data_IF_807417349469
#
_entry.id   IF_807417349469
#
_cell.length_a   1.000
_cell.length_b   1.000
_cell.length_c   1.000
_cell.angle_alpha   90.00
_cell.angle_beta   90.00
_cell.angle_gamma   90.00
#
_symmetry.space_group_name_H-M   'P 1'
#
loop_
_entity.id
_entity.type
_entity.pdbx_description
1 polymer ?
#
# COMPACT_ATOMS: atom_id res chain seq x y z
N UNK A 1 6.29 3.83 -9.00
CA UNK A 1 5.93 3.80 -10.85
C UNK A 1 5.70 2.07 -11.10
N UNK A 2 4.72 2.07 -11.98
CA UNK A 2 5.31 0.46 -12.22
C UNK A 2 6.16 0.15 -13.86
N UNK A 3 6.82 -0.52 -13.69
CA UNK A 3 7.93 -1.17 -14.50
C UNK A 3 6.97 -1.68 -15.52
N UNK A 4 8.03 -2.00 -16.80
CA UNK A 4 7.66 -2.96 -17.64
C UNK A 4 8.64 -4.03 -17.34
N UNK A 5 7.74 -5.24 -17.37
CA UNK A 5 8.04 -6.75 -16.93
C UNK A 5 8.15 -7.84 -18.38
N UNK A 6 8.95 -8.51 -18.54
CA UNK A 6 8.85 -9.59 -19.68
C UNK A 6 9.37 -10.73 -18.93
N UNK A 7 8.97 -11.87 -19.62
CA UNK A 7 9.55 -13.41 -18.93
C UNK A 7 8.64 -13.96 -20.43
N UNK A 8 9.27 -15.30 -20.43
CA UNK A 8 9.28 -16.65 -20.79
C UNK A 8 8.07 -16.72 -20.51
N UNK A 9 6.83 -17.56 -21.25
CA UNK A 9 5.85 -18.59 -21.08
C UNK A 9 6.41 -20.15 -20.88
N UNK A 10 5.73 -21.29 -21.02
CA UNK A 10 6.10 -22.80 -20.97
C UNK A 10 6.80 -22.78 -22.81
N UNK A 11 5.92 -22.48 -23.67
CA UNK A 11 6.47 -22.35 -24.83
C UNK A 11 7.48 -21.70 -25.45
N UNK A 12 7.91 -20.34 -24.72
CA UNK A 12 8.69 -19.66 -25.63
C UNK A 12 8.38 -18.63 -25.80
N UNK A 13 6.43 -18.14 -25.62
CA UNK A 13 6.07 -17.06 -25.84
C UNK A 13 6.63 -15.91 -24.71
N UNK A 14 6.62 -14.83 -26.01
CA UNK A 14 7.04 -13.46 -24.19
C UNK A 14 5.98 -13.54 -23.72
N UNK A 15 5.39 -13.15 -22.68
CA UNK A 15 4.16 -12.63 -21.88
C UNK A 15 5.03 -11.33 -21.35
N UNK A 16 3.75 -10.47 -20.81
CA UNK A 16 4.31 -9.17 -20.53
C UNK A 16 3.19 -8.49 -19.43
N UNK A 17 4.05 -7.97 -18.96
CA UNK A 17 3.09 -7.39 -17.27
C UNK A 17 3.96 -5.79 -17.40
N UNK A 18 3.33 -5.98 -16.09
CA UNK A 18 3.65 -4.47 -15.46
C UNK A 18 4.06 -4.84 -13.42
N UNK A 19 5.36 -4.56 -13.09
CA UNK A 19 5.68 -4.66 -11.80
C UNK A 19 5.09 -3.13 -11.08
N UNK A 20 4.39 -3.21 -10.47
CA UNK A 20 4.23 -2.11 -9.30
C UNK A 20 4.79 -2.51 -7.81
N UNK A 21 6.14 -1.40 -7.54
CA UNK A 21 6.96 -1.31 -6.71
C UNK A 21 6.64 -0.31 -5.81
N UNK A 22 6.81 -1.08 -4.34
CA UNK A 22 6.25 0.01 -3.42
C UNK A 22 7.97 1.15 -3.65
N UNK A 23 7.73 1.93 -2.47
CA UNK A 23 8.80 2.83 -2.00
C UNK A 23 9.37 2.28 -0.87
N UNK A 24 10.79 2.11 -1.42
CA UNK A 24 11.43 1.34 -0.42
C UNK A 24 11.54 -0.31 -1.34
N UNK A 25 11.98 -1.46 -0.43
CA UNK A 25 12.44 -2.18 -0.69
C UNK A 25 11.22 -3.42 -0.01
N UNK A 26 10.17 -3.89 -1.19
CA UNK A 26 9.41 -4.74 -1.22
C UNK A 26 9.21 -5.78 0.23
N UNK A 27 8.34 -5.73 0.95
CA UNK A 27 8.00 -6.36 2.24
C UNK A 27 7.17 -7.92 1.82
N UNK A 28 6.36 -7.68 0.22
CA UNK A 28 6.57 -9.25 0.37
C UNK A 28 6.01 -8.83 -1.71
N UNK A 29 5.73 -9.71 -2.30
CA UNK A 29 5.40 -10.04 -3.80
C UNK A 29 3.86 -10.58 -3.65
N UNK A 30 3.10 -9.83 -4.37
CA UNK A 30 1.84 -10.60 -5.14
C UNK A 30 1.74 -10.73 -6.67
N UNK A 31 1.35 -12.17 -6.92
CA UNK A 31 1.24 -12.05 -8.17
C UNK A 31 -0.18 -12.16 -8.34
N UNK A 32 -0.58 -11.13 -9.42
CA UNK A 32 -2.26 -10.86 -9.82
C UNK A 32 -2.39 -11.57 -11.31
N UNK A 33 -2.84 -12.51 -11.05
CA UNK A 33 -4.05 -12.90 -12.24
C UNK A 33 -5.43 -12.52 -12.26
N UNK A 34 -5.74 -11.38 -13.40
CA UNK A 34 -6.89 -10.63 -13.36
C UNK A 34 -7.74 -11.15 -14.37
N UNK A 35 -9.11 -10.82 -14.35
CA UNK A 35 -9.66 -11.56 -15.36
C UNK A 35 -9.52 -11.71 -17.20
N UNK A 36 -9.53 -12.91 -17.41
CA UNK A 36 -9.10 -13.08 -18.56
C UNK A 36 -9.46 -13.09 -19.70
N UNK A 37 -10.99 -11.96 -19.69
CA UNK A 37 -11.08 -10.95 -20.63
C UNK A 37 -10.58 -9.17 -20.25
N UNK A 38 -10.06 -9.35 -19.69
CA UNK A 38 -9.43 -7.61 -19.13
C UNK A 38 -8.32 -8.40 -19.33
N UNK A 39 -7.17 -6.88 -20.59
CA UNK A 39 -5.95 -6.55 -20.18
C UNK A 39 -5.62 -6.32 -18.87
N UNK A 40 -4.26 -6.34 -18.93
CA UNK A 40 -3.90 -6.05 -17.43
C UNK A 40 -3.90 -4.33 -17.01
N UNK A 41 -4.37 -3.66 -17.90
CA UNK A 41 -4.93 -2.52 -17.59
C UNK A 41 -6.04 -1.89 -17.07
N UNK A 42 -6.85 -2.83 -16.88
CA UNK A 42 -8.30 -2.92 -16.23
C UNK A 42 -8.34 -2.04 -15.03
N UNK A 43 -9.17 -0.92 -14.93
CA UNK A 43 -9.10 -0.08 -13.68
C UNK A 43 -8.89 -0.43 -12.60
N UNK A 44 -9.64 -1.85 -12.05
CA UNK A 44 -9.99 -2.05 -10.71
C UNK A 44 -8.48 -3.03 -10.60
N UNK A 45 -8.08 -3.70 -11.88
CA UNK A 45 -6.65 -4.15 -11.40
C UNK A 45 -5.10 -3.53 -11.13
N UNK A 46 -5.50 -2.52 -11.89
CA UNK A 46 -3.96 -0.86 -11.95
C UNK A 46 -4.72 -0.65 -9.86
N UNK A 47 -5.90 -0.27 -9.75
CA UNK A 47 -6.01 0.34 -8.70
C UNK A 47 -5.62 -1.08 -7.29
N UNK A 48 -6.03 -1.66 -7.76
CA UNK A 48 -5.39 -2.80 -6.20
C UNK A 48 -4.48 -2.68 -6.66
N UNK A 49 -3.85 -3.16 -7.55
CA UNK A 49 -2.61 -3.26 -7.52
C UNK A 49 -1.29 -1.85 -6.82
N UNK A 50 -1.71 -0.76 -7.11
CA UNK A 50 -1.19 0.88 -6.76
C UNK A 50 -1.28 0.76 -5.34
N UNK A 51 -2.37 0.18 -4.93
CA UNK A 51 -3.10 0.23 -3.28
C UNK A 51 -2.36 -0.97 -2.53
N UNK A 52 -2.24 -2.16 -3.14
CA UNK A 52 -1.44 -3.22 -2.25
C UNK A 52 0.09 -2.68 -2.23
N UNK A 53 1.18 -2.19 -3.75
CA UNK A 53 2.42 -1.31 -3.17
C UNK A 53 2.05 -0.36 -2.63
N UNK A 54 1.61 0.82 -2.37
CA UNK A 54 1.24 1.83 -1.14
C UNK A 54 1.41 0.88 0.37
N UNK A 55 1.10 -0.35 0.26
CA UNK A 55 1.44 -1.19 1.72
C UNK A 55 2.63 -2.15 1.91
N UNK A 56 3.45 -1.66 0.85
CA UNK A 56 4.64 -2.72 1.04
C UNK A 56 4.79 -3.82 0.00
N UNK A 57 3.72 -3.89 -0.72
CA UNK A 57 3.35 -5.35 -1.45
C UNK A 57 3.51 -5.21 -2.68
N UNK A 58 4.82 -5.80 -3.63
CA UNK A 58 5.19 -5.58 -5.14
C UNK A 58 4.08 -6.26 -5.96
N UNK A 59 3.68 -5.93 -6.99
CA UNK A 59 2.67 -6.28 -7.41
C UNK A 59 2.77 -6.75 -8.94
N UNK A 60 2.85 -7.90 -9.65
CA UNK A 60 3.45 -8.46 -10.67
C UNK A 60 1.89 -8.80 -10.99
N UNK A 61 1.61 -7.74 -12.72
CA UNK A 61 0.15 -7.98 -13.60
C UNK A 61 0.88 -8.33 -14.80
N UNK A 62 -0.37 -9.00 -15.74
CA UNK A 62 0.98 -9.70 -16.51
C UNK A 62 -0.49 -9.75 -17.57
N UNK A 63 -0.56 -10.26 -18.68
CA UNK A 63 -1.07 -10.22 -19.96
C UNK A 63 -0.82 -12.12 -20.24
N UNK A 64 -2.02 -12.52 -20.13
CA UNK A 64 -1.61 -14.05 -20.38
C UNK A 64 -1.32 -14.44 -21.91
N UNK A 65 -0.99 -15.52 -22.07
CA UNK A 65 -0.84 -15.74 -23.43
C UNK A 65 -2.15 -15.42 -24.61
N UNK A 66 -1.54 -14.93 -25.49
CA UNK A 66 -2.45 -14.32 -26.51
C UNK A 66 -3.91 -13.44 -25.96
N UNK A 67 -3.35 -12.62 -24.67
CA UNK A 67 -4.07 -11.49 -24.41
C UNK A 67 -3.11 -10.25 -24.37
N UNK A 68 -3.70 -9.06 -24.83
CA UNK A 68 -3.21 -7.83 -24.50
C UNK A 68 -1.92 -7.73 -25.47
N UNK A 69 -0.53 -7.38 -24.75
CA UNK A 69 0.44 -7.33 -25.35
C UNK A 69 1.83 -8.51 -25.44
N UNK A 70 0.90 -9.60 -24.89
CA UNK A 70 1.27 -10.60 -24.99
C UNK A 70 1.75 -11.94 -26.30
N UNK A 71 2.71 -12.43 -26.73
CA UNK A 71 2.74 -13.69 -27.51
C UNK A 71 1.63 -14.40 -27.61
N UNK A 72 1.68 -15.03 -28.89
CA UNK A 72 0.73 -16.21 -29.00
C UNK A 72 -1.21 -15.64 -29.27
N UNK A 73 -1.53 -17.29 -29.37
CA UNK A 73 -3.41 -16.79 -29.51
C UNK A 73 -3.49 -17.22 -28.47
N UNK A 74 -4.97 -16.58 -28.15
CA UNK A 74 -5.89 -17.28 -26.41
C UNK A 74 -6.50 -18.35 -27.37
N UNK A 75 -6.42 -18.48 -28.38
CA UNK A 75 -7.40 -19.74 -28.49
C UNK A 75 -7.17 -21.36 -28.48
N UNK A 76 -5.12 -21.17 -28.80
CA UNK A 76 -4.36 -22.17 -28.28
C UNK A 76 -3.94 -22.47 -26.83
N UNK A 77 -4.12 -21.50 -26.10
CA UNK A 77 -3.32 -21.94 -24.89
C UNK A 77 -3.74 -22.71 -23.36
N UNK A 78 -5.76 -22.33 -23.65
CA UNK A 78 -6.48 -23.41 -22.64
C UNK A 78 -6.36 -22.64 -21.37
N UNK A 79 -7.01 -23.17 -20.58
CA UNK A 79 -7.26 -22.85 -18.93
C UNK A 79 -5.61 -23.36 -18.25
N UNK A 80 -5.50 -24.70 -18.75
CA UNK A 80 -4.10 -25.19 -18.27
C UNK A 80 -2.89 -24.73 -18.45
N UNK A 81 -2.72 -24.02 -19.97
CA UNK A 81 -1.51 -23.04 -20.02
C UNK A 81 -1.80 -21.72 -19.71
N UNK A 82 -2.54 -21.09 -18.80
CA UNK A 82 -2.99 -19.56 -17.86
C UNK A 82 -2.58 -20.28 -16.85
N UNK A 83 -2.70 -21.68 -16.05
CA UNK A 83 -1.84 -22.08 -14.94
C UNK A 83 -0.35 -21.91 -15.01
N UNK A 84 -0.22 -22.28 -16.14
CA UNK A 84 1.33 -22.45 -16.34
C UNK A 84 2.08 -20.83 -16.81
N UNK A 85 1.74 -20.56 -17.35
CA UNK A 85 2.17 -18.78 -17.59
C UNK A 85 1.90 -18.48 -16.03
N UNK A 86 1.13 -18.69 -14.80
CA UNK A 86 1.21 -18.32 -13.85
C UNK A 86 2.54 -18.73 -13.30
N UNK A 87 2.41 -20.00 -13.35
CA UNK A 87 3.97 -20.26 -12.61
C UNK A 87 5.49 -20.00 -13.59
N UNK A 88 5.26 -20.06 -15.09
CA UNK A 88 6.00 -19.26 -15.03
C UNK A 88 6.54 -17.50 -14.44
N UNK A 89 5.58 -16.63 -14.50
CA UNK A 89 5.65 -15.64 -13.80
C UNK A 89 6.01 -15.81 -12.57
N UNK A 90 5.62 -16.54 -11.75
CA UNK A 90 6.30 -16.85 -10.39
C UNK A 90 7.82 -17.19 -10.29
N UNK A 91 8.31 -17.73 -11.61
CA UNK A 91 9.86 -18.03 -11.25
C UNK A 91 10.43 -17.22 -11.83
N UNK A 92 9.87 -16.85 -12.58
CA UNK A 92 10.70 -15.39 -13.37
C UNK A 92 11.02 -14.49 -12.33
N UNK A 93 9.94 -14.04 -11.40
CA UNK A 93 9.64 -13.08 -10.19
C UNK A 93 10.82 -13.96 -9.03
N UNK A 94 10.89 -14.88 -8.96
CA UNK A 94 11.65 -16.02 -7.93
C UNK A 94 13.55 -15.55 -8.41
N UNK A 95 13.63 -15.77 -9.80
CA UNK A 95 14.98 -15.39 -10.51
C UNK A 95 15.48 -14.13 -10.04
N UNK A 96 14.75 -12.92 -9.61
CA UNK A 96 15.05 -11.76 -9.33
C UNK A 96 15.10 -11.54 -7.64
N UNK A 97 14.48 -12.38 -7.01
CA UNK A 97 14.55 -12.60 -5.57
C UNK A 97 13.65 -11.86 -4.81
N UNK A 98 12.87 -12.23 -5.96
CA UNK A 98 10.92 -11.10 -5.85
C UNK A 98 9.79 -12.63 -5.56
N UNK A 99 10.44 -13.75 -4.91
CA UNK A 99 9.56 -15.16 -5.32
C UNK A 99 8.05 -14.22 -4.56
N UNK A 100 6.74 -14.89 -5.20
CA UNK A 100 5.27 -14.25 -4.89
C UNK A 100 5.39 -14.93 -3.72
N UNK A 101 4.69 -14.26 -2.45
CA UNK A 101 4.41 -14.53 -1.35
C UNK A 101 2.74 -15.41 -1.22
N UNK A 102 2.14 -14.28 -2.20
CA UNK A 102 0.75 -13.90 -2.61
C UNK A 102 0.06 -13.93 -3.58
N UNK A 103 -0.84 -14.69 -4.22
CA UNK A 103 -1.72 -15.14 -5.24
C UNK A 103 -2.58 -14.43 -5.30
N UNK A 104 -3.26 -13.02 -5.96
CA UNK A 104 -4.17 -12.40 -5.97
C UNK A 104 -4.88 -13.31 -7.49
N UNK A 105 -6.03 -13.21 -7.40
CA UNK A 105 -7.30 -13.60 -8.63
C UNK A 105 -8.53 -12.93 -8.71
N UNK A 106 -9.05 -12.67 -9.96
CA UNK A 106 -10.07 -11.83 -10.19
C UNK A 106 -11.20 -12.33 -11.12
N UNK A 107 -12.03 -12.75 -11.18
CA UNK A 107 -12.82 -13.53 -11.84
C UNK A 107 -12.37 -14.97 -12.07
N UNK A 108 -12.16 -15.31 -13.47
CA UNK A 108 -11.79 -16.97 -13.91
C UNK A 108 -10.20 -16.97 -13.34
N UNK A 109 -9.80 -15.65 -13.10
CA UNK A 109 -8.07 -15.53 -12.73
C UNK A 109 -8.09 -16.00 -11.18
N UNK A 110 -9.10 -16.36 -10.35
CA UNK A 110 -10.07 -16.60 -9.20
C UNK A 110 -9.14 -17.70 -9.13
N UNK A 111 -10.19 -19.05 -9.97
CA UNK A 111 -9.82 -20.70 -10.67
C UNK A 111 -8.15 -20.50 -10.92
N UNK A 112 -7.54 -19.71 -12.10
CA UNK A 112 -6.70 -19.79 -12.39
C UNK A 112 -5.25 -19.24 -11.09
N UNK A 113 -5.60 -18.99 -10.26
CA UNK A 113 -4.21 -19.11 -9.06
C UNK A 113 -4.71 -19.72 -8.19
N UNK A 114 -5.91 -20.28 -8.21
CA UNK A 114 -6.05 -21.64 -6.63
C UNK A 114 -5.64 -22.89 -7.69
N UNK A 115 -5.97 -22.95 -9.00
CA UNK A 115 -5.11 -24.56 -9.54
C UNK A 115 -3.87 -23.92 -9.81
N UNK A 116 -3.27 -22.77 -9.77
CA UNK A 116 -2.13 -22.73 -9.50
C UNK A 116 -1.06 -22.99 -8.26
N UNK A 117 -1.79 -22.53 -7.35
CA UNK A 117 -0.75 -22.30 -6.18
C UNK A 117 -0.57 -23.49 -5.66
N UNK A 118 -0.87 -24.74 -6.02
CA UNK A 118 -0.14 -26.00 -5.21
C UNK A 118 0.89 -26.58 -5.65
N UNK A 119 1.69 -25.36 -7.04
CA UNK A 119 3.18 -25.83 -7.95
C UNK A 119 4.01 -24.75 -7.46
N UNK A 120 3.19 -23.92 -6.67
CA UNK A 120 4.29 -23.14 -5.94
C UNK A 120 4.70 -22.99 -4.48
N UNK A 121 5.77 -23.26 -3.93
CA UNK A 121 6.28 -23.50 -2.54
C UNK A 121 6.19 -22.09 -1.93
N UNK A 122 6.45 -20.63 -2.50
CA UNK A 122 7.00 -19.51 -2.53
C UNK A 122 5.41 -19.36 -1.42
N UNK A 123 4.21 -19.62 -2.14
CA UNK A 123 2.94 -18.88 -2.33
C UNK A 123 2.77 -19.68 -0.88
N UNK A 124 1.99 -18.35 0.32
CA UNK A 124 1.58 -19.09 1.52
C UNK A 124 0.22 -18.28 1.49
N UNK A 125 -0.43 -17.57 0.82
CA UNK A 125 -1.42 -17.33 0.36
C UNK A 125 -2.11 -16.63 -0.23
N UNK A 126 -3.57 -17.20 -0.79
CA UNK A 126 -4.23 -16.65 -1.85
C UNK A 126 -5.66 -15.78 -1.76
N UNK A 127 -5.57 -14.69 -2.34
CA UNK A 127 -6.69 -14.41 -2.12
C UNK A 127 -7.70 -14.03 -3.44
N UNK A 128 -8.83 -14.42 -3.52
CA UNK A 128 -9.70 -14.74 -4.54
C UNK A 128 -11.32 -13.25 -4.60
N UNK A 129 -11.42 -12.39 -5.92
CA UNK A 129 -12.44 -11.57 -6.00
C UNK A 129 -13.25 -12.19 -7.16
N UNK A 130 -14.45 -12.16 -6.68
CA UNK A 130 -15.66 -12.59 -7.56
C UNK A 130 -15.59 -13.98 -8.27
N UNK A 131 -14.69 -14.94 -7.73
CA UNK A 131 -14.32 -16.15 -8.56
C UNK A 131 -14.99 -17.14 -8.20
N UNK A 132 -15.34 -17.76 -9.98
CA UNK A 132 -16.70 -18.87 -9.59
C UNK A 132 -15.89 -20.00 -9.34
N UNK A 133 -16.95 -20.57 -8.54
CA UNK A 133 -16.61 -22.44 -8.09
C UNK A 133 -16.17 -23.35 -8.97
N UNK A 134 -16.96 -23.05 -9.99
CA UNK A 134 -16.77 -24.14 -10.89
C UNK A 134 -16.05 -23.66 -12.01
N UNK A 135 -15.74 -23.39 -12.64
CA UNK A 135 -15.09 -22.67 -14.31
C UNK A 135 -15.65 -23.19 -14.93
N UNK A 136 -15.99 -24.21 -15.24
CA UNK A 136 -17.18 -25.15 -16.45
C UNK A 136 -18.47 -24.21 -16.10
N UNK A 137 -19.23 -24.21 -15.03
CA UNK A 137 -20.24 -22.90 -15.50
C UNK A 137 -19.80 -21.03 -15.61
N UNK A 138 -19.06 -21.02 -16.10
CA UNK A 138 -18.51 -19.78 -16.60
C UNK A 138 -19.34 -20.06 -18.07
N UNK A 139 -19.08 -21.40 -18.37
CA UNK A 139 -19.96 -21.41 -19.88
C UNK A 139 -21.18 -21.37 -20.38
N UNK A 140 -21.87 -21.23 -18.93
CA UNK A 140 -23.33 -20.87 -19.58
C UNK A 140 -23.50 -19.26 -19.62
N UNK A 141 -22.83 -18.53 -19.51
CA UNK A 141 -22.53 -17.33 -20.38
C UNK A 141 -21.88 -17.38 -21.66
N UNK A 142 -21.36 -18.66 -22.34
CA UNK A 142 -21.16 -18.85 -23.64
C UNK A 142 -22.03 -19.73 -23.90
N UNK A 143 -23.02 -20.61 -23.45
CA UNK A 143 -23.72 -21.71 -24.08
C UNK A 143 -24.98 -21.21 -25.43
N UNK A 144 -24.80 -19.51 -26.00
CA UNK A 144 -25.10 -19.70 -27.24
C UNK A 144 -24.16 -19.84 -28.54
N UNK A 145 -22.93 -19.76 -28.04
CA UNK A 145 -21.70 -19.98 -28.57
C UNK A 145 -20.71 -22.04 -28.36
N UNK A 146 -21.91 -22.17 -27.13
CA UNK A 146 -21.49 -23.73 -27.42
C UNK A 146 -21.20 -24.83 -28.16
N UNK A 147 -22.37 -25.13 -28.69
CA UNK A 147 -22.84 -25.90 -30.24
C UNK A 147 -21.79 -25.27 -31.46
N UNK A 148 -21.44 -24.17 -31.32
CA UNK A 148 -20.92 -23.41 -32.41
C UNK A 148 -19.01 -23.95 -32.03
N UNK A 149 -18.65 -24.10 -31.03
CA UNK A 149 -17.33 -24.13 -30.46
C UNK A 149 -17.01 -25.72 -30.21
N UNK A 150 -18.57 -26.62 -30.22
CA UNK A 150 -18.43 -28.13 -30.47
C UNK A 150 -18.27 -28.55 -31.71
N UNK A 151 -19.28 -27.58 -32.37
CA UNK A 151 -19.00 -27.83 -34.26
C UNK A 151 -18.01 -27.52 -35.07
N UNK A 152 -17.23 -26.48 -35.04
CA UNK A 152 -16.68 -25.64 -35.87
C UNK A 152 -14.89 -25.46 -35.04
N UNK A 153 -14.99 -25.69 -33.76
CA UNK A 153 -14.00 -25.94 -33.02
C UNK A 153 -13.17 -24.72 -32.22
N UNK A 154 -14.23 -23.24 -32.51
CA UNK A 154 -13.70 -22.36 -31.93
C UNK A 154 -14.97 -21.18 -32.25
N UNK A 155 -15.19 -20.53 -31.10
CA UNK A 155 -16.57 -19.44 -31.97
C UNK A 155 -15.91 -18.17 -30.88
N UNK A 156 -16.67 -16.88 -31.24
CA UNK A 156 -16.10 -15.40 -30.89
C UNK A 156 -17.20 -15.43 -29.92
N UNK A 157 -17.37 -15.11 -28.80
CA UNK A 157 -18.05 -14.29 -27.25
C UNK A 157 -17.59 -13.27 -27.05
N UNK A 158 -18.65 -12.73 -26.57
CA UNK A 158 -18.36 -11.28 -25.77
C UNK A 158 -18.32 -11.56 -24.22
N UNK A 159 -18.05 -10.95 -23.42
CA UNK A 159 -17.98 -10.94 -21.76
C UNK A 159 -17.19 -9.80 -21.24
N UNK A 160 -18.21 -8.62 -20.81
CA UNK A 160 -18.58 -7.73 -20.55
C UNK A 160 -17.24 -6.46 -21.16
N UNK A 161 -18.24 -6.72 -22.43
CA UNK A 161 -18.42 -5.81 -23.70
C UNK A 161 -16.76 -5.77 -24.44
N UNK A 162 -16.87 -7.32 -24.38
CA UNK A 162 -15.41 -7.42 -25.26
C UNK A 162 -15.43 -8.67 -25.96
N UNK A 163 -15.23 -8.96 -27.39
CA UNK A 163 -14.89 -10.14 -27.81
C UNK A 163 -13.72 -11.04 -27.83
N UNK A 164 -13.52 -12.33 -28.03
CA UNK A 164 -12.96 -13.10 -27.78
C UNK A 164 -13.09 -14.24 -28.29
N UNK A 165 -12.09 -15.06 -28.87
CA UNK A 165 -12.16 -16.58 -29.61
C UNK A 165 -12.04 -17.42 -28.71
N UNK A 166 -13.10 -18.39 -27.89
CA UNK A 166 -12.67 -19.62 -27.49
C UNK A 166 -12.95 -20.73 -27.98
N UNK A 167 -11.64 -21.36 -27.90
CA UNK A 167 -11.55 -22.80 -28.61
C UNK A 167 -12.32 -24.23 -27.61
N UNK A 168 -12.53 -25.15 -28.59
CA UNK A 168 -13.32 -26.39 -28.26
C UNK A 168 -11.83 -26.75 -26.90
N UNK A 169 -10.46 -26.68 -26.82
CA UNK A 169 -10.17 -27.36 -26.22
C UNK A 169 -9.75 -26.79 -24.70
N UNK A 170 -10.14 -25.04 -24.62
CA UNK A 170 -10.47 -24.46 -23.83
C UNK A 170 -11.51 -25.04 -22.95
N UNK A 171 -12.89 -25.46 -23.64
CA UNK A 171 -14.20 -25.84 -22.99
C UNK A 171 -14.05 -27.48 -21.73
N UNK A 172 -13.03 -27.77 -22.89
CA UNK A 172 -12.99 -29.33 -22.25
C UNK A 172 -11.88 -29.10 -20.89
N UNK A 173 -10.76 -28.63 -20.76
CA UNK A 173 -9.69 -28.16 -20.01
C UNK A 173 -10.19 -27.40 -19.10
N UNK A 174 -11.47 -26.60 -19.24
CA UNK A 174 -12.20 -26.05 -18.33
C UNK A 174 -12.77 -27.32 -17.46
N UNK A 175 -13.85 -28.21 -17.87
CA UNK A 175 -14.18 -29.15 -17.89
C UNK A 175 -13.44 -30.12 -16.77
N UNK A 176 -12.89 -30.62 -16.75
CA UNK A 176 -11.81 -31.45 -16.67
C UNK A 176 -10.84 -30.76 -15.46
N UNK A 177 -11.00 -29.17 -14.72
CA UNK A 177 -10.46 -28.81 -13.54
C UNK A 177 -10.83 -28.97 -12.88
N UNK A 178 -10.92 -29.78 -11.44
CA UNK A 178 -12.07 -29.57 -10.70
C UNK A 178 -11.67 -28.96 -9.70
N UNK A 179 -11.85 -27.41 -9.53
CA UNK A 179 -11.17 -26.50 -8.67
C UNK A 179 -11.63 -26.92 -7.05
N UNK A 180 -12.50 -28.29 -6.83
CA UNK A 180 -13.10 -28.32 -5.56
C UNK A 180 -11.48 -29.48 -5.23
N UNK A 181 -11.20 -30.20 -6.07
CA UNK A 181 -9.57 -31.09 -5.24
C UNK A 181 -8.67 -30.24 -4.94
N UNK A 182 -8.13 -29.04 -5.60
CA UNK A 182 -7.38 -28.09 -5.56
C UNK A 182 -7.53 -27.36 -4.14
N UNK A 183 -8.61 -26.92 -3.83
CA UNK A 183 -9.03 -26.22 -2.43
C UNK A 183 -8.90 -27.12 -1.45
N UNK A 184 -9.51 -28.56 -1.50
CA UNK A 184 -8.99 -29.55 -0.35
C UNK A 184 -7.69 -29.49 -0.25
N UNK A 185 -6.78 -29.50 -0.74
CA UNK A 185 -5.11 -29.87 -0.88
C UNK A 185 -4.45 -28.69 -0.90
N UNK A 186 -5.38 -27.16 -0.69
CA UNK A 186 -4.52 -26.16 -1.02
C UNK A 186 -3.63 -25.55 -0.19
N UNK A 187 -3.66 -26.28 1.12
CA UNK A 187 -2.91 -26.02 2.46
C UNK A 187 -1.94 -24.65 2.06
N UNK A 188 -2.81 -23.67 1.74
CA UNK A 188 -2.29 -22.24 2.02
C UNK A 188 -3.33 -21.75 2.69
N UNK A 189 -3.36 -20.21 3.13
CA UNK A 189 -4.96 -19.29 3.27
C UNK A 189 -5.78 -19.20 2.44
N UNK A 190 -6.43 -18.87 2.55
CA UNK A 190 -7.51 -17.94 1.40
C UNK A 190 -8.11 -17.48 1.55
N UNK A 191 -8.31 -16.26 1.35
CA UNK A 191 -9.69 -15.20 1.26
C UNK A 191 -10.25 -15.05 0.17
N UNK A 192 -11.34 -15.35 0.39
CA UNK A 192 -12.75 -14.96 -1.16
C UNK A 192 -13.32 -13.72 -0.49
N UNK A 193 -13.41 -13.04 -1.50
CA UNK A 193 -13.92 -11.40 -1.67
C UNK A 193 -15.13 -11.74 -2.90
N UNK A 194 -16.49 -11.16 -2.26
CA UNK A 194 -17.10 -11.31 -3.52
C UNK A 194 -18.35 -10.48 -3.23
N UNK A 195 -18.88 -9.75 -4.34
CA UNK A 195 -19.84 -9.36 -3.72
C UNK A 195 -21.21 -9.70 -3.95
N UNK A 196 -22.37 -9.44 -2.78
CA UNK A 196 -23.25 -10.05 -2.70
C UNK A 196 -24.60 -9.66 -4.33
N UNK A 197 -24.23 -8.51 -4.94
CA UNK A 197 -25.00 -8.19 -5.77
C UNK A 197 -24.45 -8.64 -7.43
N UNK A 198 -23.51 -9.23 -7.29
CA UNK A 198 -22.50 -9.98 -8.83
C UNK A 198 -23.54 -10.58 -9.83
N UNK A 199 -24.03 -10.05 -10.80
CA UNK A 199 -24.48 -10.32 -11.61
C UNK A 199 -23.78 -11.43 -12.79
N UNK A 200 -22.66 -11.03 -12.59
CA UNK A 200 -21.66 -12.22 -13.80
C UNK A 200 -21.49 -13.54 -12.77
N UNK A 201 -20.57 -13.71 -11.93
CA UNK A 201 -20.61 -14.68 -11.14
C UNK A 201 -21.21 -14.62 -9.74
N UNK A 202 -22.21 -14.99 -9.55
CA UNK A 202 -23.28 -14.61 -8.16
C UNK A 202 -22.59 -15.67 -7.62
N UNK A 203 -22.70 -15.14 -6.24
CA UNK A 203 -22.99 -14.96 -4.93
C UNK A 203 -22.31 -16.62 -4.19
N UNK A 204 -23.57 -17.48 -4.58
CA UNK A 204 -23.48 -18.54 -4.33
C UNK A 204 -21.53 -19.33 -4.71
N UNK A 205 -21.12 -19.07 -5.62
CA UNK A 205 -19.79 -19.38 -5.65
C UNK A 205 -18.86 -19.31 -4.65
N UNK A 206 -18.73 -17.71 -4.06
CA UNK A 206 -18.13 -17.91 -2.41
C UNK A 206 -18.47 -18.70 -1.49
N UNK A 207 -19.77 -19.05 -1.61
CA UNK A 207 -19.95 -20.01 -0.75
C UNK A 207 -19.38 -21.43 -1.46
N UNK A 208 -19.47 -21.43 -2.03
CA UNK A 208 -19.24 -22.90 -2.90
C UNK A 208 -18.01 -23.28 -2.51
N UNK A 209 -17.11 -21.92 -2.41
CA UNK A 209 -15.67 -22.23 -2.74
C UNK A 209 -15.02 -22.10 -1.22
N UNK A 210 -15.93 -21.63 -0.08
CA UNK A 210 -15.37 -21.37 1.15
C UNK A 210 -16.37 -22.58 1.97
N UNK A 211 -16.94 -23.53 1.27
CA UNK A 211 -17.31 -24.92 1.92
C UNK A 211 -16.22 -25.50 1.53
N UNK A 212 -15.75 -26.14 0.66
CA UNK A 212 -14.74 -26.75 -0.21
C UNK A 212 -13.30 -27.02 0.38
N UNK A 213 -12.91 -25.36 0.47
CA UNK A 213 -11.51 -24.86 1.36
C UNK A 213 -11.31 -25.88 2.51
N UNK A 214 -10.55 -25.85 3.38
CA UNK A 214 -10.19 -26.01 4.51
C UNK A 214 -9.48 -25.07 5.19
N UNK A 215 -9.58 -24.70 6.35
CA UNK A 215 -8.71 -23.59 6.76
C UNK A 215 -7.46 -23.31 6.40
N UNK A 216 -6.49 -22.61 7.11
CA UNK A 216 -7.16 -21.06 6.99
C UNK A 216 -8.20 -20.58 6.32
N UNK A 217 -9.41 -20.03 6.14
CA UNK A 217 -10.39 -19.67 5.07
C UNK A 217 -10.72 -18.74 5.53
N UNK A 218 -11.14 -17.25 4.72
CA UNK A 218 -11.80 -16.52 4.86
C UNK A 218 -12.80 -15.77 4.01
N UNK A 219 -14.03 -15.11 4.29
CA UNK A 219 -14.97 -14.66 3.26
C UNK A 219 -15.27 -13.34 3.68
N UNK A 220 -15.18 -12.51 2.85
CA UNK A 220 -15.54 -11.09 3.16
C UNK A 220 -16.24 -10.47 1.52
N UNK A 221 -17.65 -9.78 2.29
CA UNK A 221 -18.67 -9.38 1.37
C UNK A 221 -17.93 -7.95 0.55
N UNK A 222 -18.14 -7.66 -0.81
CA UNK A 222 -18.19 -6.46 -1.13
C UNK A 222 -19.46 -5.62 -1.65
N UNK A 223 -19.73 -5.44 -0.64
CA UNK A 223 -21.53 -4.49 -0.39
C UNK A 223 -21.59 -3.30 -1.67
N UNK A 224 -22.64 -3.91 -2.61
CA UNK A 224 -22.83 -2.55 -3.10
C UNK A 224 -21.85 -2.34 -4.66
N UNK A 225 -21.04 -3.56 -4.54
CA UNK A 225 -20.29 -3.42 -5.64
C UNK A 225 -20.30 -4.51 -6.79
N UNK A 226 -19.86 -4.07 -8.14
CA UNK A 226 -20.10 -4.66 -9.59
C UNK A 226 -18.92 -5.72 -9.13
N UNK A 227 -19.26 -6.48 -10.12
CA UNK A 227 -18.34 -7.24 -10.65
C UNK A 227 -16.68 -7.11 -10.96
N UNK A 228 -16.60 -5.74 -11.78
CA UNK A 228 -15.69 -5.16 -12.33
C UNK A 228 -15.22 -4.30 -10.86
N UNK A 229 -15.37 -4.14 -10.02
CA UNK A 229 -15.22 -3.55 -8.89
C UNK A 229 -15.03 -1.78 -9.68
N UNK A 230 -15.91 -1.48 -10.51
CA UNK A 230 -15.83 -0.47 -11.39
C UNK A 230 -15.60 0.88 -10.15
N UNK A 231 -15.96 1.06 -9.32
CA UNK A 231 -16.04 2.26 -8.41
C UNK A 231 -14.77 2.06 -7.22
N UNK A 232 -13.83 3.48 -7.39
CA UNK A 232 -12.53 3.64 -6.69
C UNK A 232 -12.98 2.77 -5.42
N UNK A 233 -14.09 3.41 -4.71
CA UNK A 233 -14.07 2.75 -3.46
C UNK A 233 -13.66 1.44 -3.18
N UNK A 234 -14.75 0.52 -3.72
CA UNK A 234 -14.85 -0.98 -3.76
C UNK A 234 -13.61 -1.71 -3.99
N UNK A 235 -12.38 -0.98 -5.39
CA UNK A 235 -11.32 -1.41 -5.11
C UNK A 235 -10.59 -1.07 -4.18
N UNK A 236 -10.07 -0.09 -3.75
CA UNK A 236 -9.66 0.31 -2.62
C UNK A 236 -9.58 -0.75 -1.16
N UNK A 237 -11.14 -0.60 -0.78
CA UNK A 237 -11.51 -1.60 -0.44
C UNK A 237 -11.30 -3.35 -0.40
N UNK A 238 -11.00 -3.78 -1.52
CA UNK A 238 -10.86 -5.02 -1.69
C UNK A 238 -8.92 -4.88 -1.41
N UNK A 239 -8.42 -4.07 -1.83
CA UNK A 239 -7.03 -3.97 -1.53
C UNK A 239 -6.38 -4.01 -0.66
N UNK A 240 -7.07 -2.96 0.37
CA UNK A 240 -6.49 -3.18 2.02
C UNK A 240 -7.09 -3.90 2.99
N UNK A 241 -8.38 -4.74 2.78
CA UNK A 241 -8.57 -5.80 3.19
C UNK A 241 -7.55 -7.36 2.72
N UNK A 242 -7.21 -6.95 1.33
CA UNK A 242 -6.06 -8.30 1.21
C UNK A 242 -5.09 -7.95 1.79
N UNK A 243 -4.68 -7.01 2.05
CA UNK A 243 -2.95 -6.64 2.71
C UNK A 243 -3.01 -6.85 4.14
N UNK A 244 -4.24 -6.27 4.89
CA UNK A 244 -4.20 -6.86 6.14
C UNK A 244 -3.73 -7.71 6.36
N UNK A 245 -5.43 -8.73 5.51
CA UNK A 245 -5.29 -10.04 5.76
C UNK A 245 -3.82 -10.45 5.81
N UNK A 246 -3.67 -10.48 4.32
CA UNK A 246 -2.28 -11.26 4.06
C UNK A 246 -0.82 -11.39 4.87
N UNK A 247 -1.04 -9.65 5.62
CA UNK A 247 -0.32 -9.72 6.74
C UNK A 247 0.11 -10.81 7.51
N UNK A 248 -0.89 -11.49 8.09
CA UNK A 248 -0.75 -12.75 9.10
C UNK A 248 -0.22 -13.57 8.54
N UNK A 249 0.09 -13.84 6.78
CA UNK A 249 0.83 -15.12 6.62
C UNK A 249 1.87 -14.64 5.91
N UNK A 250 2.38 -13.66 5.35
CA UNK A 250 3.50 -13.20 4.58
C UNK A 250 4.65 -12.81 5.32
N UNK A 251 4.72 -12.98 7.03
CA UNK A 251 5.81 -12.52 7.18
C UNK A 251 6.26 -11.25 6.74
N UNK A 252 5.20 -10.05 6.23
CA UNK A 252 5.59 -8.97 5.82
C UNK A 252 6.86 -8.11 6.65
N UNK A 253 7.51 -8.49 6.26
CA UNK A 253 8.86 -7.55 7.42
C UNK A 253 8.58 -6.80 7.99
N UNK A 254 8.81 -6.86 9.15
CA UNK A 254 8.41 -5.70 10.00
C UNK A 254 9.55 -4.16 9.24
N UNK A 255 9.22 -3.58 8.98
CA UNK A 255 10.56 -2.61 8.44
C UNK A 255 11.81 -2.83 9.21
N UNK A 256 12.86 -3.91 8.97
CA UNK A 256 14.08 -3.40 10.04
C UNK A 256 14.04 -1.81 10.83
N UNK A 257 14.04 -2.43 11.67
CA UNK A 257 13.96 -1.12 13.01
C UNK A 257 14.85 -0.45 12.57
N UNK A 258 15.03 0.66 11.81
CA UNK A 258 16.02 1.85 11.49
C UNK A 258 17.43 2.03 13.01
N UNK A 259 18.44 2.11 12.95
CA UNK A 259 19.16 1.36 14.44
C UNK A 259 18.60 2.31 15.35
N UNK A 260 17.87 2.11 15.88
CA UNK A 260 17.51 2.84 17.08
C UNK A 260 18.30 3.61 18.00
N UNK A 261 18.13 4.99 17.32
CA UNK A 261 18.89 6.37 18.61
C UNK A 261 19.19 5.52 20.16
N UNK A 262 20.05 5.31 20.18
CA UNK A 262 20.29 4.82 21.99
C UNK A 262 19.46 6.32 22.86
N UNK A 263 19.13 5.73 23.91
CA UNK A 263 17.76 6.65 24.79
C UNK A 263 19.26 7.74 25.31
N UNK A 264 18.59 9.29 24.70
CA UNK A 264 19.22 10.66 24.77
C UNK A 264 19.77 11.14 23.43
N UNK A 265 20.07 9.72 22.41
CA UNK A 265 20.38 10.27 21.78
C UNK A 265 19.31 10.65 20.18
N UNK A 266 18.82 12.14 19.64
CA UNK A 266 18.35 11.80 18.66
C UNK A 266 19.18 11.67 17.22
N UNK A 267 18.48 10.38 16.71
CA UNK A 267 19.52 10.52 15.05
C UNK A 267 18.43 10.74 13.51
N UNK A 268 19.12 11.33 13.00
CA UNK A 268 18.38 11.65 11.60
C UNK A 268 19.28 10.93 10.61
N UNK A 269 18.47 10.19 10.07
CA UNK A 269 19.08 9.56 8.40
C UNK A 269 18.43 10.12 7.50
N UNK A 270 18.88 10.49 6.38
CA UNK A 270 18.13 10.38 4.83
C UNK A 270 17.15 9.37 4.69
N UNK A 271 16.57 9.53 3.96
CA UNK A 271 15.14 8.44 3.77
C UNK A 271 15.32 8.44 2.21
N UNK A 272 15.32 9.35 1.94
CA UNK A 272 15.28 9.81 0.23
C UNK A 272 16.31 10.54 -0.33
N UNK A 273 17.64 9.61 -1.07
CA UNK A 273 18.80 10.39 -1.46
C UNK A 273 18.31 11.53 -2.72
N UNK A 274 17.04 11.56 -3.16
CA UNK A 274 16.79 12.22 -4.38
C UNK A 274 16.08 13.33 -4.04
N UNK A 275 15.71 13.43 -2.27
CA UNK A 275 14.62 14.89 -1.69
C UNK A 275 15.29 15.24 -0.44
N UNK A 276 14.22 15.49 0.32
CA UNK A 276 15.17 15.97 1.21
C UNK A 276 14.17 15.24 2.81
N UNK A 277 13.78 14.29 2.24
CA UNK A 277 12.75 13.38 3.37
C UNK A 277 13.71 12.68 4.36
N UNK A 278 13.50 12.87 5.61
CA UNK A 278 14.37 12.39 6.83
C UNK A 278 13.54 11.23 7.68
N UNK A 279 14.36 10.14 8.01
CA UNK A 279 13.73 9.23 8.97
C UNK A 279 14.17 10.21 10.41
N UNK A 280 13.71 10.71 11.35
CA UNK A 280 13.54 10.86 13.17
C UNK A 280 13.60 10.47 13.86
N UNK A 281 14.60 9.78 14.68
CA UNK A 281 14.20 8.87 15.61
C UNK A 281 14.58 9.13 17.18
N UNK A 282 14.00 9.18 18.40
CA UNK A 282 14.41 9.64 19.36
C UNK A 282 13.93 8.68 20.76
N UNK A 283 14.62 7.51 20.92
CA UNK A 283 14.02 6.39 21.68
C UNK A 283 12.99 5.52 20.77
N UNK A 284 12.10 5.78 21.30
CA UNK A 284 11.02 4.76 21.12
C UNK A 284 10.12 5.71 19.77
N UNK A 285 10.41 6.76 20.11
CA UNK A 285 9.42 8.03 19.21
C UNK A 285 10.01 7.48 17.53
N UNK A 286 9.47 7.47 16.37
CA UNK A 286 9.81 7.20 14.90
C UNK A 286 9.07 8.74 14.31
N UNK A 287 9.65 9.67 13.73
CA UNK A 287 9.25 10.78 12.94
C UNK A 287 9.35 11.02 11.91
N UNK A 288 9.26 11.89 10.90
CA UNK A 288 9.97 12.21 9.59
C UNK A 288 9.76 13.99 9.96
N UNK A 289 10.95 14.05 8.87
CA UNK A 289 11.21 15.43 8.80
C UNK A 289 11.11 15.49 6.66
N UNK A 290 10.65 16.84 6.34
CA UNK A 290 10.73 16.82 5.00
C UNK A 290 10.73 18.19 4.89
N UNK A 291 10.93 18.83 3.39
CA UNK A 291 10.70 20.49 3.28
C UNK A 291 9.30 20.78 2.20
N UNK A 292 8.47 20.94 2.15
CA UNK A 292 7.33 21.43 1.26
C UNK A 292 8.15 21.50 -0.60
N UNK A 293 7.24 20.93 -1.13
CA UNK A 293 7.24 21.04 -2.40
C UNK A 293 7.57 22.21 -3.55
N UNK A 294 7.67 23.38 -2.75
CA UNK A 294 8.13 24.52 -2.91
C UNK A 294 9.62 24.77 -3.33
N UNK A 295 10.66 24.13 -2.18
CA UNK A 295 11.70 23.95 -1.64
C UNK A 295 12.29 23.10 -1.91
N UNK A 296 11.71 21.86 -3.09
CA UNK A 296 12.38 21.01 -3.82
C UNK A 296 12.31 19.45 -2.79
N UNK A 297 11.55 19.58 -1.30
CA UNK A 297 11.21 18.34 -0.79
C UNK A 297 9.63 17.83 -0.93
N UNK A 298 9.14 16.25 -0.22
CA UNK A 298 7.72 15.73 -0.69
C UNK A 298 7.12 16.32 0.05
N UNK A 299 6.70 17.11 1.53
CA UNK A 299 5.71 17.38 2.05
C UNK A 299 5.08 16.32 2.66
N UNK A 300 6.44 15.40 3.00
CA UNK A 300 5.70 14.07 3.73
C UNK A 300 6.13 14.28 5.28
N UNK A 301 6.67 15.63 5.78
CA UNK A 301 6.85 15.87 7.34
C UNK A 301 6.90 17.07 7.50
N UNK A 302 7.38 17.09 8.76
CA UNK A 302 7.50 19.12 8.99
C UNK A 302 9.05 19.03 8.46
N UNK A 303 9.44 20.78 8.11
CA UNK A 303 10.40 21.40 8.40
C UNK A 303 10.93 21.30 9.15
N UNK A 304 12.84 21.66 9.27
CA UNK A 304 13.29 21.74 10.34
C UNK A 304 13.36 22.97 11.47
N UNK A 305 12.67 24.02 11.01
CA UNK A 305 11.85 25.22 11.26
C UNK A 305 10.68 24.83 12.15
N UNK A 306 9.81 23.97 11.90
CA UNK A 306 8.75 23.26 12.16
C UNK A 306 8.67 22.82 13.51
N UNK A 307 9.96 21.75 13.44
CA UNK A 307 10.63 20.91 14.70
C UNK A 307 11.06 22.25 15.74
N UNK A 308 11.37 23.46 15.75
CA UNK A 308 12.10 24.23 16.30
C UNK A 308 10.66 24.81 17.31
N UNK A 309 9.73 25.11 16.31
CA UNK A 309 8.40 25.89 16.69
C UNK A 309 7.67 24.89 17.65
N UNK A 310 7.79 23.56 17.24
CA UNK A 310 7.03 22.81 17.58
C UNK A 310 7.43 22.52 19.44
N UNK A 311 9.18 22.27 18.95
CA UNK A 311 9.77 22.53 20.61
C UNK A 311 9.51 23.25 21.56
N UNK A 312 9.48 24.68 20.81
CA UNK A 312 9.21 26.22 21.69
C UNK A 312 7.48 26.04 22.16
N UNK A 313 6.49 25.82 21.51
CA UNK A 313 5.01 25.89 21.72
C UNK A 313 4.87 24.86 22.65
N UNK A 314 5.71 23.55 22.71
CA UNK A 314 5.16 22.23 23.55
C UNK A 314 6.00 22.70 24.86
N UNK A 315 7.06 23.26 25.17
CA UNK A 315 7.52 23.46 26.20
C UNK A 315 7.02 24.74 26.69
N UNK A 316 6.51 25.80 26.04
CA UNK A 316 5.78 26.70 26.63
C UNK A 316 4.73 26.16 27.30
N UNK A 317 3.83 25.45 26.53
CA UNK A 317 2.41 25.15 26.99
C UNK A 317 2.70 23.99 28.24
N UNK A 318 3.44 23.34 28.21
CA UNK A 318 3.94 22.18 29.83
C UNK A 318 4.24 23.52 30.60
N UNK A 319 4.98 24.63 30.24
CA UNK A 319 5.43 25.40 31.39
C UNK A 319 4.35 26.39 32.37
N UNK A 320 3.28 26.34 31.46
CA UNK A 320 2.54 27.22 31.94
C UNK A 320 1.57 26.47 32.63
N UNK A 321 1.36 25.28 32.22
CA UNK A 321 0.60 23.71 32.66
C UNK A 321 0.91 23.69 34.27
N UNK A 322 2.10 23.56 34.10
CA UNK A 322 2.99 23.21 35.47
C UNK A 322 2.76 24.15 36.45
N UNK A 323 2.67 25.92 36.18
CA UNK A 323 2.56 26.65 37.18
C UNK A 323 1.10 27.12 37.06
N UNK A 324 0.44 26.79 36.48
CA UNK A 324 -0.79 26.40 36.72
C UNK A 324 -1.72 25.65 37.94
N UNK A 325 -1.00 24.30 38.05
CA UNK A 325 -1.20 23.38 39.01
C UNK A 325 -0.07 23.66 40.29
N UNK A 326 1.02 24.02 39.96
CA UNK A 326 1.47 24.58 41.37
C UNK A 326 0.95 25.61 42.10
N UNK A 327 0.13 26.23 41.41
CA UNK A 327 -0.39 27.19 41.65
C UNK A 327 -2.16 27.42 42.52
N UNK A 328 -2.32 26.25 41.90
CA UNK A 328 -4.03 25.36 41.86
C UNK A 328 -5.10 26.53 40.87
N UNK A 329 -4.35 26.94 40.30
CA UNK A 329 -5.52 27.43 39.30
C UNK A 329 -6.17 27.02 38.43
N UNK A 330 -7.39 27.25 37.61
CA UNK A 330 -8.56 26.53 37.09
C UNK A 330 -8.38 27.29 35.46
N UNK A 331 -6.84 26.87 35.33
CA UNK A 331 -6.98 26.69 33.71
C UNK A 331 -7.50 25.17 32.98
N UNK A 332 -8.35 25.55 32.33
CA UNK A 332 -9.42 24.50 31.61
C UNK A 332 -7.69 23.59 29.92
N UNK A 333 -7.11 24.51 29.10
CA UNK A 333 -6.74 24.27 28.35
C UNK A 333 -5.89 25.57 27.62
N UNK A 334 -4.30 25.37 27.31
CA UNK A 334 -3.54 25.65 26.82
C UNK A 334 -3.26 25.28 25.50
N UNK A 335 -3.24 26.62 24.35
CA UNK A 335 -2.37 26.19 23.08
C UNK A 335 -1.93 27.41 22.79
N UNK A 336 -0.96 26.89 22.26
CA UNK A 336 0.12 27.64 21.77
C UNK A 336 0.60 27.60 20.19
N UNK A 337 0.24 28.22 19.44
CA UNK A 337 0.64 28.72 17.80
C UNK A 337 1.84 29.37 17.83
N UNK A 338 2.88 28.62 16.98
CA UNK A 338 4.24 29.39 17.01
C UNK A 338 4.63 29.23 15.20
N UNK A 339 4.63 31.06 14.71
CA UNK A 339 5.17 31.32 13.09
C UNK A 339 6.18 31.94 13.37
N UNK A 340 7.34 31.18 12.18
CA UNK A 340 8.62 31.36 12.19
C UNK A 340 8.88 32.04 10.67
N UNK A 341 9.20 33.31 10.73
CA UNK A 341 9.19 34.28 9.83
C UNK A 341 11.20 34.87 9.96
N UNK A 342 11.48 35.23 8.87
CA UNK A 342 12.87 35.83 8.79
C UNK A 342 12.23 37.34 8.88
N UNK A 343 12.85 38.34 9.43
CA UNK A 343 12.67 39.68 9.25
C UNK A 343 13.86 40.64 9.46
N UNK A 344 13.59 41.14 8.74
CA UNK A 344 15.23 42.47 8.65
C UNK A 344 15.14 43.24 10.06
N UNK A 345 16.80 42.93 10.48
CA UNK A 345 17.60 43.66 11.61
C UNK A 345 17.45 45.75 11.39
N UNK A 346 16.36 46.06 11.59
CA UNK A 346 15.83 47.61 11.48
C UNK A 346 16.74 47.79 12.78
N UNK A 347 16.13 47.39 13.98
CA UNK A 347 16.09 47.43 15.45
C UNK A 347 16.81 46.86 15.91
N UNK A 348 17.71 46.08 15.80
CA UNK A 348 18.95 45.38 16.58
C UNK A 348 20.14 46.84 16.57
N UNK A 349 20.26 46.99 17.98
CA UNK A 349 21.16 48.07 18.22
C UNK A 349 22.67 47.35 18.23
N UNK A 350 22.90 46.14 17.73
CA UNK A 350 24.81 45.16 17.85
C UNK A 350 24.28 44.34 17.19
N UNK A 351 23.73 44.79 15.42
CA UNK A 351 23.51 43.48 14.30
C UNK A 351 24.73 44.43 13.46
N UNK A 352 24.79 43.60 12.24
CA UNK A 352 25.47 44.94 11.19
C UNK A 352 24.95 44.60 10.34
N UNK A 353 24.84 45.91 9.43
CA UNK A 353 23.64 46.13 8.85
C UNK A 353 23.27 45.48 7.23
N UNK A 354 22.42 44.62 7.46
CA UNK A 354 22.13 44.02 6.36
C UNK A 354 21.26 42.07 6.77
N UNK A 355 21.63 41.89 8.41
CA UNK A 355 21.43 40.56 8.17
C UNK A 355 19.94 40.30 8.30
N UNK A 356 19.39 39.07 8.25
CA UNK A 356 18.03 38.84 8.79
C UNK A 356 17.73 38.24 9.42
N UNK A 357 17.22 38.12 10.92
CA UNK A 357 16.99 37.70 12.14
C UNK A 357 15.83 36.49 11.85
N UNK A 358 15.68 35.28 12.53
CA UNK A 358 15.05 34.45 12.75
C UNK A 358 14.26 34.95 13.90
N UNK A 359 12.44 35.18 13.24
CA UNK A 359 11.49 35.62 14.38
C UNK A 359 10.71 34.32 14.66
N UNK A 360 10.60 34.36 16.06
CA UNK A 360 9.54 33.44 16.33
C UNK A 360 8.71 34.54 16.88
N UNK A 361 7.26 34.34 16.41
CA UNK A 361 6.15 34.65 17.05
C UNK A 361 4.92 33.86 17.70
N UNK A 362 4.55 33.98 18.94
CA UNK A 362 3.86 32.85 19.57
C UNK A 362 2.76 33.46 20.46
N UNK A 363 1.65 32.46 19.86
CA UNK A 363 0.17 33.27 20.24
C UNK A 363 -0.77 32.06 21.15
N UNK A 364 -0.76 32.63 22.49
CA UNK A 364 -1.24 31.40 23.37
C UNK A 364 -2.69 32.24 23.77
N UNK A 365 -3.67 31.13 23.72
CA UNK A 365 -5.15 30.56 24.04
C UNK A 365 -5.03 30.01 25.50
N UNK A 366 -5.31 30.92 26.02
CA UNK A 366 -5.93 30.20 27.62
C UNK A 366 -7.19 30.54 27.92
N UNK A 367 -8.25 28.76 28.37
CA UNK A 367 -9.66 29.03 28.13
C UNK A 367 -9.49 28.33 30.23
N UNK A 368 -10.61 28.25 30.62
CA UNK A 368 -11.05 27.97 31.51
C UNK A 368 -10.85 29.66 33.00
N UNK A 369 -11.40 29.34 33.97
CA UNK A 369 -11.73 30.47 35.55
C UNK A 369 -10.71 31.26 35.53
N UNK A 370 -9.91 31.70 34.74
CA UNK A 370 -8.54 32.87 35.31
C UNK A 370 -9.13 34.11 35.39
N UNK A 371 -8.83 34.78 36.32
CA UNK A 371 -9.31 36.24 36.12
C UNK A 371 -7.90 36.93 35.58
N UNK A 372 -7.81 38.14 35.34
CA UNK A 372 -6.55 38.89 34.64
C UNK A 372 -5.31 38.85 35.13
N UNK A 373 -5.13 39.15 36.27
CA UNK A 373 -4.17 38.98 37.07
C UNK A 373 -3.31 37.66 36.65
N UNK A 374 -3.83 36.40 36.79
CA UNK A 374 -3.50 35.05 36.59
C UNK A 374 -3.08 35.15 35.12
N UNK A 375 -3.98 35.36 34.32
CA UNK A 375 -3.76 35.56 32.73
C UNK A 375 -2.42 35.72 32.73
N UNK A 376 -2.37 37.34 32.75
CA UNK A 376 -1.18 37.87 32.64
C UNK A 376 0.37 37.16 33.62
N UNK A 377 -0.45 36.70 34.28
CA UNK A 377 1.22 36.45 35.30
C UNK A 377 1.75 34.96 34.21
N UNK A 378 0.51 33.82 33.98
CA UNK A 378 1.13 32.94 32.92
C UNK A 378 1.64 33.11 31.72
N UNK A 379 1.24 34.42 30.63
CA UNK A 379 1.84 35.10 30.01
C UNK A 379 3.28 35.85 30.36
N UNK A 380 3.69 36.23 31.50
CA UNK A 380 5.36 36.19 31.91
C UNK A 380 5.86 34.95 32.29
N UNK A 381 5.15 33.40 32.50
CA UNK A 381 5.63 32.30 32.43
C UNK A 381 6.02 31.90 31.44
N UNK A 382 5.31 31.83 30.46
CA UNK A 382 5.93 31.46 29.02
C UNK A 382 6.85 31.82 28.70
N UNK A 383 7.50 33.02 29.10
CA UNK A 383 8.83 33.05 28.52
C UNK A 383 10.02 32.29 29.72
N UNK A 384 9.72 32.01 30.29
CA UNK A 384 10.67 31.16 31.77
C UNK A 384 10.84 29.45 30.79
N UNK A 385 10.60 29.33 29.84
CA UNK A 385 10.20 27.69 29.60
C UNK A 385 11.74 27.50 28.98
N UNK A 386 12.26 26.51 29.32
CA UNK A 386 13.95 26.07 28.97
C UNK A 386 13.99 25.88 27.46
N UNK A 387 13.26 26.11 26.69
CA UNK A 387 13.84 26.45 25.09
C UNK A 387 13.91 27.32 24.46
N UNK A 388 12.88 28.35 25.03
CA UNK A 388 12.72 29.97 24.75
C UNK A 388 14.31 30.73 25.34
N UNK A 389 14.66 30.06 26.58
CA UNK A 389 15.90 30.17 26.65
C UNK A 389 17.38 30.13 26.28
N UNK A 390 17.06 28.87 25.61
CA UNK A 390 18.05 28.30 24.73
C UNK A 390 17.91 29.02 23.25
N UNK A 391 16.63 29.36 22.48
CA UNK A 391 16.76 30.24 21.49
C UNK A 391 17.15 31.74 21.51
N UNK A 392 17.25 32.31 22.62
CA UNK A 392 17.28 33.34 23.41
C UNK A 392 18.87 33.53 23.76
N UNK A 393 19.37 32.20 23.97
CA UNK A 393 20.99 32.30 23.98
C UNK A 393 21.47 32.08 23.37
N UNK A 394 23.09 32.30 23.72
CA UNK A 394 24.19 31.75 22.30
C UNK A 394 24.47 30.20 22.65
N UNK A 395 24.07 29.40 21.32
CA UNK A 395 23.85 28.11 21.80
C UNK A 395 25.33 27.59 21.30
N UNK A 396 26.37 26.54 21.62
CA UNK A 396 27.59 26.22 21.04
C UNK A 396 27.19 24.78 20.51
N UNK A 397 27.41 24.89 18.92
CA UNK A 397 27.15 23.54 17.84
C UNK A 397 28.85 22.97 17.72
N UNK A 398 28.85 21.95 18.01
CA UNK A 398 30.46 21.39 18.03
C UNK A 398 29.97 19.99 16.77
N UNK A 399 30.59 20.01 16.17
CA UNK A 399 30.51 19.28 14.66
C UNK A 399 31.90 18.52 14.65
N UNK A 400 31.82 17.11 14.65
CA UNK A 400 32.67 16.08 14.26
C UNK A 400 32.37 14.98 13.20
N UNK A 401 33.44 14.34 12.55
CA UNK A 401 33.34 13.63 11.29
C UNK A 401 33.16 12.35 12.46
N UNK A 402 32.41 11.06 12.60
CA UNK A 402 32.71 9.98 12.83
C UNK A 402 33.27 8.96 11.91
N UNK A 403 34.31 7.86 12.31
CA UNK A 403 35.02 7.19 11.40
C UNK A 403 33.96 6.22 10.82
N UNK A 404 34.65 5.66 9.24
CA UNK A 404 33.68 4.96 8.77
C UNK A 404 33.30 3.31 9.47
N UNK A 405 32.25 2.91 9.89
CA UNK A 405 32.35 1.78 10.40
C UNK A 405 32.50 0.51 9.60
N UNK A 406 33.34 0.53 9.67
CA UNK A 406 34.12 -1.04 8.12
C UNK A 406 34.13 -1.98 8.19
#
# INVERSE_FOLDING_TARGET
>A
MAEAFEFKGKDGQTLRGRLERPQGAPRAVALFAHCFTCGKDIFAARRISRRLAAQGIAVLRFDFTGLGHSDGEFANSGFSGNVEDLQAAAEALGAQGLAPGLLVGHSLGGAAVIAAAGALPSVKAVAVIGAPADPAHVTHHFSHAAEEIEAEGTADVSLAGRDFTISRKFLRDLHDTTLTDHLRHLHRALLILHAPLDAVVGIDNASSLFIAARHPKSFVTLDGADHLLSRAQDADYAADTIAVWAARYLELAEPEPAPKAPEGITRVAEADPQGFLQDVHMGRHHLKADEPQSFGGTDLGPSPYQYLAAGLGACTAMTIRMYARRKGWDLGHVSVDVLHEKQHASDCETCEKGEKIDVFERIITLTGALDAAQRDKLLAIADKCPVHRTLEAESVIRTRLASDPG
#
